data_IF_152567918044
#
_entry.id   IF_152567918044
#
_cell.length_a   1.000
_cell.length_b   1.000
_cell.length_c   1.000
_cell.angle_alpha   90.00
_cell.angle_beta   90.00
_cell.angle_gamma   90.00
#
_symmetry.space_group_name_H-M   'P 1'
#
loop_
_entity.id
_entity.type
_entity.pdbx_description
1 polymer ?
#
# COMPACT_ATOMS: atom_id res chain seq x y z
N UNK A 1 -15.61 16.15 -17.22
CA UNK A 1 -16.93 16.30 -16.52
C UNK A 1 -17.27 15.49 -15.52
N UNK A 2 -17.45 15.63 -14.55
CA UNK A 2 -17.01 14.53 -13.44
C UNK A 2 -18.30 13.56 -12.95
N UNK A 3 -18.52 12.67 -13.08
CA UNK A 3 -19.51 11.90 -12.89
C UNK A 3 -20.06 11.98 -11.27
N UNK A 4 -21.01 11.99 -11.00
CA UNK A 4 -21.44 11.93 -9.59
C UNK A 4 -20.85 10.54 -8.84
N UNK A 5 -19.86 11.17 -7.66
CA UNK A 5 -19.57 10.00 -7.00
C UNK A 5 -20.85 9.36 -6.30
N UNK A 6 -21.42 8.68 -6.21
CA UNK A 6 -21.96 7.81 -5.13
C UNK A 6 -21.18 7.16 -3.81
N UNK A 7 -20.29 6.29 -3.72
CA UNK A 7 -19.38 6.10 -2.60
C UNK A 7 -18.32 5.74 -2.95
N UNK A 8 -16.91 5.70 -1.87
CA UNK A 8 -15.61 6.05 -2.20
C UNK A 8 -15.36 4.43 -0.89
N UNK A 9 -14.99 3.26 -1.45
CA UNK A 9 -14.45 1.79 -0.88
C UNK A 9 -13.07 1.70 -0.78
N UNK A 10 -12.26 2.14 0.58
CA UNK A 10 -11.38 1.53 0.40
C UNK A 10 -10.69 0.35 0.77
N UNK A 11 -10.43 -0.15 0.00
CA UNK A 11 -10.43 -1.87 0.84
C UNK A 11 -8.56 -1.93 0.85
N UNK A 12 -7.55 -3.26 1.22
CA UNK A 12 -6.85 -3.75 1.23
C UNK A 12 -6.82 -5.48 0.54
N UNK A 13 -6.10 -5.40 -0.52
CA UNK A 13 -6.30 -6.72 -1.20
C UNK A 13 -4.67 -7.31 -1.81
N UNK A 14 -4.52 -8.60 -1.33
CA UNK A 14 -3.57 -8.91 -1.84
C UNK A 14 -3.24 -9.19 -3.35
N UNK A 15 -2.37 -8.61 -3.98
CA UNK A 15 -1.57 -8.69 -5.40
C UNK A 15 -1.72 -10.22 -5.91
N UNK A 16 -2.35 -10.08 -6.75
CA UNK A 16 -2.25 -11.46 -7.51
C UNK A 16 -3.08 -12.53 -7.00
N UNK A 17 -3.71 -12.21 -5.97
CA UNK A 17 -4.33 -13.37 -5.18
C UNK A 17 -5.97 -12.39 -4.62
N UNK A 18 -6.41 -11.67 -5.63
CA UNK A 18 -7.70 -11.20 -5.02
C UNK A 18 -9.13 -12.15 -5.36
N UNK A 19 -9.62 -12.58 -4.23
CA UNK A 19 -10.39 -14.07 -4.15
C UNK A 19 -11.56 -13.25 -3.40
N UNK A 20 -13.10 -13.40 -3.83
CA UNK A 20 -13.87 -13.11 -3.84
C UNK A 20 -14.59 -13.51 -1.74
N UNK A 21 -13.75 -13.47 -1.28
CA UNK A 21 -13.70 -14.03 -0.04
C UNK A 21 -14.01 -13.21 1.01
N UNK A 22 -14.23 -13.45 2.34
CA UNK A 22 -15.18 -12.53 2.94
C UNK A 22 -14.64 -11.04 3.52
N UNK A 23 -12.91 -10.66 3.45
CA UNK A 23 -13.36 -9.55 3.22
C UNK A 23 -12.92 -8.39 2.33
N UNK A 24 -12.76 -8.92 1.14
CA UNK A 24 -13.19 -8.22 -0.28
C UNK A 24 -14.78 -8.15 -0.48
N UNK A 25 -15.56 -9.57 -0.39
CA UNK A 25 -17.28 -9.89 -0.61
C UNK A 25 -17.95 -9.04 -0.61
N UNK A 26 -18.34 -9.18 0.55
CA UNK A 26 -19.08 -8.04 1.45
C UNK A 26 -19.26 -6.81 1.18
N UNK A 27 -18.09 -5.90 1.61
CA UNK A 27 -17.97 -4.55 1.39
C UNK A 27 -17.93 -4.00 0.09
N UNK A 28 -17.49 -5.20 -1.14
CA UNK A 28 -18.07 -5.00 -2.86
C UNK A 28 -19.17 -5.23 -2.94
N UNK A 29 -19.87 -5.93 -2.30
CA UNK A 29 -21.06 -6.53 -2.99
C UNK A 29 -22.37 -5.22 -2.06
N UNK A 30 -22.10 -4.58 -1.15
CA UNK A 30 -23.05 -3.68 -0.27
C UNK A 30 -22.50 -2.43 -1.19
N UNK A 31 -21.95 -2.24 -2.38
CA UNK A 31 -21.61 -1.30 -2.80
C UNK A 31 -22.02 -1.22 -3.90
N UNK A 32 -22.46 -2.23 -4.53
CA UNK A 32 -23.07 -2.98 -5.83
C UNK A 32 -22.32 -2.58 -6.89
N UNK A 33 -20.82 -3.42 -6.93
CA UNK A 33 -19.69 -3.33 -7.78
C UNK A 33 -19.40 -4.96 -7.89
N UNK A 34 -19.49 -5.07 -9.11
CA UNK A 34 -19.35 -6.58 -9.96
C UNK A 34 -17.88 -7.09 -9.28
N UNK A 35 -17.69 -8.03 -8.13
CA UNK A 35 -16.80 -8.68 -7.53
C UNK A 35 -16.02 -9.39 -8.62
N UNK A 36 -16.70 -10.16 -9.70
CA UNK A 36 -15.50 -10.88 -10.45
C UNK A 36 -14.84 -10.42 -11.59
N UNK A 37 -15.29 -9.23 -11.85
CA UNK A 37 -15.05 -8.17 -12.85
C UNK A 37 -13.80 -7.44 -12.22
N UNK A 38 -13.55 -7.08 -11.46
CA UNK A 38 -13.18 -6.36 -9.69
C UNK A 38 -11.73 -7.63 -9.61
N UNK A 39 -11.71 -8.25 -9.29
CA UNK A 39 -10.71 -9.80 -9.22
C UNK A 39 -10.66 -9.84 -10.24
N UNK A 40 -10.67 -9.81 -11.69
CA UNK A 40 -10.00 -9.97 -12.84
C UNK A 40 -8.97 -8.75 -13.04
N UNK A 41 -9.62 -7.47 -13.36
CA UNK A 41 -8.91 -6.30 -13.81
C UNK A 41 -7.84 -5.99 -12.40
N UNK A 42 -8.13 -6.25 -11.34
CA UNK A 42 -7.13 -6.11 -9.94
C UNK A 42 -6.30 -7.08 -10.45
N UNK A 43 -6.18 -8.31 -10.49
CA UNK A 43 -5.04 -9.52 -10.52
C UNK A 43 -4.30 -8.82 -12.12
N UNK A 44 -4.91 -8.47 -12.98
CA UNK A 44 -4.02 -7.97 -14.04
C UNK A 44 -3.36 -7.12 -14.31
N UNK A 45 -3.88 -6.07 -12.84
CA UNK A 45 -2.69 -4.91 -13.24
C UNK A 45 -1.69 -4.88 -11.25
N UNK A 46 -1.79 -6.06 -11.22
CA UNK A 46 -0.74 -6.61 -10.17
C UNK A 46 -0.66 -7.91 -9.68
N UNK A 47 -0.74 -8.37 -11.27
CA UNK A 47 0.29 -9.53 -11.79
C UNK A 47 1.88 -9.17 -11.45
N UNK A 48 2.16 -7.85 -11.82
CA UNK A 48 3.49 -7.34 -11.41
C UNK A 48 3.93 -7.61 -9.75
N UNK A 49 3.65 -7.43 -9.17
CA UNK A 49 3.33 -7.62 -7.46
C UNK A 49 2.74 -8.49 -6.40
N UNK A 50 3.12 -9.90 -7.12
CA UNK A 50 2.47 -10.53 -6.11
C UNK A 50 2.88 -11.00 -4.81
N UNK A 51 1.44 -11.21 -3.81
CA UNK A 51 1.60 -11.41 -2.84
C UNK A 51 1.66 -9.85 -1.89
N UNK A 52 1.78 -8.97 -2.25
CA UNK A 52 2.21 -7.85 -1.97
C UNK A 52 0.51 -6.95 -1.32
N UNK A 53 0.84 -6.45 -0.15
CA UNK A 53 -0.77 -5.64 0.05
C UNK A 53 -0.64 -4.79 -0.51
N UNK A 54 -1.90 -4.34 -0.97
CA UNK A 54 -2.08 -3.42 -2.16
C UNK A 54 -3.33 -2.51 -1.57
N UNK A 55 -3.46 -1.31 -1.55
CA UNK A 55 -4.86 -0.59 -0.68
C UNK A 55 -5.25 0.06 -2.20
N UNK A 56 -6.54 -0.23 -2.32
CA UNK A 56 -7.23 -0.21 -3.31
C UNK A 56 -8.13 0.69 -3.41
N UNK A 57 -8.53 2.27 -3.57
CA UNK A 57 -9.83 2.80 -3.73
C UNK A 57 -10.66 2.83 -4.62
N UNK A 58 -11.62 2.51 -4.72
CA UNK A 58 -12.95 2.21 -5.40
C UNK A 58 -14.06 3.23 -5.01
N UNK A 59 -14.26 3.77 -6.76
CA UNK A 59 -15.13 4.79 -6.98
C UNK A 59 -16.35 4.31 -7.30
N UNK A 60 -17.25 4.18 -7.06
CA UNK A 60 -18.88 3.39 -7.39
C UNK A 60 -18.88 5.01 -7.48
N UNK A 61 -19.99 5.26 -8.58
CA UNK A 61 -20.65 6.24 -9.28
C UNK A 61 -22.33 5.83 -9.23
N UNK A 62 -23.13 6.83 -9.53
CA UNK A 62 -24.41 5.99 -9.69
C UNK A 62 -24.88 5.35 -10.65
N UNK A 63 -24.58 5.39 -11.79
CA UNK A 63 -24.52 4.32 -12.74
C UNK A 63 -24.66 3.14 -12.94
N UNK A 64 -23.95 2.25 -11.69
CA UNK A 64 -23.31 1.42 -11.11
C UNK A 64 -21.97 0.94 -11.66
N UNK A 65 -21.50 2.00 -12.79
CA UNK A 65 -20.06 1.94 -12.76
C UNK A 65 -19.26 1.98 -12.21
N UNK A 66 -18.48 1.21 -11.65
CA UNK A 66 -16.84 1.36 -11.14
C UNK A 66 -15.43 1.61 -11.39
N UNK A 67 -15.07 3.09 -10.39
CA UNK A 67 -13.14 3.11 -11.09
C UNK A 67 -12.81 2.66 -9.96
N UNK A 68 -11.40 1.91 -10.02
CA UNK A 68 -10.21 1.44 -8.98
C UNK A 68 -8.86 2.18 -9.31
N UNK A 69 -8.49 2.79 -8.61
CA UNK A 69 -7.03 3.06 -8.42
C UNK A 69 -6.37 2.02 -7.28
N UNK A 70 -5.38 1.39 -7.99
CA UNK A 70 -4.94 0.58 -7.12
C UNK A 70 -3.21 1.42 -7.21
N UNK A 71 -3.15 1.33 -5.22
CA UNK A 71 -1.83 2.29 -5.10
C UNK A 71 -0.49 1.37 -4.85
N UNK A 72 0.12 1.75 -4.26
CA UNK A 72 1.85 1.47 -4.17
C UNK A 72 1.62 0.56 -2.68
N UNK A 73 2.33 -0.56 -2.82
CA UNK A 73 2.07 -0.48 -0.82
C UNK A 73 2.82 -0.29 -0.03
N UNK A 74 1.87 -0.19 1.03
CA UNK A 74 2.40 0.53 2.11
C UNK A 74 3.96 0.49 2.65
N UNK A 75 4.06 1.62 2.57
CA UNK A 75 6.01 1.63 3.15
C UNK A 75 6.42 0.37 4.46
N UNK A 76 4.67 0.35 5.27
CA UNK A 76 5.05 -0.85 6.53
C UNK A 76 5.62 -1.91 5.71
N UNK A 77 4.88 -2.69 4.37
CA UNK A 77 5.15 -4.03 4.33
C UNK A 77 6.15 -4.17 3.62
N UNK A 78 6.51 -2.94 2.55
CA UNK A 78 7.80 -3.08 2.05
C UNK A 78 9.38 -3.20 3.16
N UNK A 79 9.10 -1.98 4.19
CA UNK A 79 10.09 -2.01 5.00
C UNK A 79 9.77 -3.36 6.05
N UNK A 80 8.72 -4.16 6.29
CA UNK A 80 8.80 -5.48 7.10
C UNK A 80 9.70 -6.63 6.06
N UNK A 81 9.33 -6.56 4.82
CA UNK A 81 9.89 -7.66 3.75
C UNK A 81 11.85 -7.28 3.71
N UNK A 82 11.95 -5.94 3.67
CA UNK A 82 13.34 -5.73 3.70
C UNK A 82 14.27 -6.14 4.88
N UNK A 83 13.45 -5.46 6.14
CA UNK A 83 14.30 -6.02 7.20
C UNK A 83 13.99 -7.92 7.87
N UNK A 84 12.74 -8.28 7.04
CA UNK A 84 13.22 -9.55 6.90
C UNK A 84 12.07 -9.98 8.79
N UNK A 85 11.40 -9.08 8.70
CA UNK A 85 10.40 -9.23 10.07
C UNK A 85 9.09 -9.33 9.52
N UNK A 86 8.38 -10.25 10.31
CA UNK A 86 7.16 -10.17 10.27
C UNK A 86 6.01 -9.81 11.22
N UNK A 87 6.53 -9.04 12.07
CA UNK A 87 5.91 -7.95 13.01
C UNK A 87 6.53 -6.92 13.26
N UNK A 88 5.83 -5.67 13.19
CA UNK A 88 6.46 -4.25 14.14
C UNK A 88 6.57 -4.46 14.95
N UNK A 89 7.25 -3.42 15.41
CA UNK A 89 7.23 -3.63 17.20
C UNK A 89 6.26 -2.96 18.06
N UNK A 90 5.82 -3.63 19.26
CA UNK A 90 4.57 -3.24 19.41
C UNK A 90 5.10 -1.86 20.55
N UNK A 91 6.32 -2.17 20.54
CA UNK A 91 7.32 -0.48 21.90
C UNK A 91 8.20 0.30 21.02
N UNK A 92 7.81 0.73 19.77
CA UNK A 92 9.24 0.84 19.01
C UNK A 92 10.16 1.50 19.38
N UNK A 93 9.71 2.72 20.59
CA UNK A 93 11.07 3.13 21.31
C UNK A 93 11.73 2.49 22.41
N UNK A 94 11.38 1.01 22.71
CA UNK A 94 12.09 0.67 23.94
C UNK A 94 12.38 -1.16 22.84
N UNK A 95 12.01 -1.85 21.74
CA UNK A 95 12.12 -2.43 21.40
C UNK A 95 12.23 -2.55 19.90
N UNK A 96 13.33 -2.26 19.60
CA UNK A 96 13.87 -2.66 17.86
C UNK A 96 13.87 -3.74 17.55
N UNK A 97 12.95 -4.05 16.47
CA UNK A 97 12.30 -5.29 16.00
C UNK A 97 13.72 -5.22 14.50
N UNK A 98 14.27 -4.75 14.11
CA UNK A 98 15.21 -4.57 12.93
C UNK A 98 16.38 -3.58 12.52
N UNK A 99 17.00 -3.96 11.14
CA UNK A 99 17.69 -2.52 10.91
C UNK A 99 17.52 -2.27 9.22
N UNK A 100 17.13 -1.42 8.97
CA UNK A 100 17.53 -0.78 7.58
C UNK A 100 18.06 -0.05 7.23
N UNK A 101 18.95 0.00 5.74
CA UNK A 101 19.49 1.13 5.27
C UNK A 101 19.09 2.20 4.36
N UNK A 102 19.99 3.31 4.32
CA UNK A 102 19.08 4.50 3.13
C UNK A 102 18.88 4.27 1.81
N UNK A 103 19.96 2.93 1.28
CA UNK A 103 20.24 1.76 0.17
C UNK A 103 18.86 1.90 0.11
N UNK A 104 18.25 0.59 0.93
CA UNK A 104 16.97 -0.25 1.01
C UNK A 104 15.87 1.29 0.96
N UNK A 105 15.94 2.17 1.63
CA UNK A 105 14.66 3.45 1.72
C UNK A 105 14.85 4.10 0.51
N UNK A 106 15.51 3.90 -0.14
CA UNK A 106 15.37 4.98 -1.69
C UNK A 106 15.13 3.83 -2.31
N UNK A 107 15.29 2.87 -2.65
CA UNK A 107 14.55 1.62 -3.29
C UNK A 107 13.11 2.13 -3.32
N UNK A 108 12.85 2.00 -1.88
CA UNK A 108 11.45 2.12 -1.27
C UNK A 108 10.93 2.99 -1.75
N UNK A 109 11.29 4.19 -1.92
CA UNK A 109 10.96 5.69 -2.12
C UNK A 109 10.45 6.13 -3.26
N UNK A 110 11.50 5.49 -3.97
CA UNK A 110 11.47 5.35 -5.72
C UNK A 110 10.22 4.30 -6.03
N UNK A 111 10.12 3.25 -5.83
CA UNK A 111 8.98 2.51 -6.46
C UNK A 111 7.38 3.10 -5.58
N UNK A 112 7.44 4.01 -4.15
CA UNK A 112 6.19 4.79 -3.87
C UNK A 112 6.20 6.14 -4.37
N UNK A 113 7.29 6.40 -5.06
CA UNK A 113 7.45 8.05 -5.43
C UNK A 113 5.72 8.64 -6.13
N UNK A 114 5.34 7.76 -6.93
CA UNK A 114 3.96 7.46 -7.55
C UNK A 114 3.39 7.99 -6.54
N UNK A 115 3.19 7.41 -5.77
CA UNK A 115 1.85 7.82 -4.78
C UNK A 115 2.44 8.46 -3.07
N UNK A 116 3.42 8.94 -3.28
CA UNK A 116 3.89 10.37 -2.50
C UNK A 116 3.73 11.82 -2.71
N UNK A 117 3.00 12.77 -2.33
CA UNK A 117 2.90 13.60 -2.48
C UNK A 117 4.06 14.39 -2.26
N UNK A 118 5.47 13.90 -1.88
CA UNK A 118 6.89 14.22 -2.17
C UNK A 118 7.37 14.82 -3.14
N UNK A 119 7.78 16.53 -3.27
CA UNK A 119 8.41 16.65 -3.93
C UNK A 119 9.80 16.10 -4.59
N UNK A 120 10.64 15.87 -3.62
CA UNK A 120 11.86 15.10 -4.30
C UNK A 120 11.80 14.11 -3.60
N UNK A 121 12.88 13.11 -4.07
CA UNK A 121 13.55 11.43 -3.65
C UNK A 121 13.66 11.74 -2.11
N UNK A 122 14.31 12.60 -1.30
CA UNK A 122 14.90 12.63 -0.36
C UNK A 122 13.53 13.28 0.88
N UNK A 123 13.00 14.01 0.05
CA UNK A 123 11.66 13.97 1.21
C UNK A 123 10.71 12.56 1.58
N UNK A 124 10.92 12.11 0.21
CA UNK A 124 10.02 10.74 -0.32
C UNK A 124 11.20 9.37 1.23
N UNK A 125 12.01 9.47 0.98
CA UNK A 125 13.26 9.08 1.94
C UNK A 125 13.23 9.10 3.16
N UNK A 126 12.89 10.58 3.63
CA UNK A 126 12.49 10.76 5.09
C UNK A 126 11.51 10.53 5.55
N UNK A 127 10.41 10.58 4.56
CA UNK A 127 8.86 10.20 5.09
C UNK A 127 8.76 8.32 5.65
N UNK A 128 10.03 7.45 4.70
CA UNK A 128 9.92 6.60 4.46
C UNK A 128 10.45 5.89 5.87
N UNK A 129 11.74 6.47 6.17
CA UNK A 129 12.72 6.73 7.22
C UNK A 129 11.67 6.70 8.56
N UNK A 130 10.66 7.70 8.41
CA UNK A 130 9.54 7.80 9.35
C UNK A 130 8.69 7.12 9.98
N UNK A 131 8.86 6.32 8.76
CA UNK A 131 7.32 4.86 8.93
C UNK A 131 8.40 3.77 9.84
N UNK A 132 9.56 3.92 8.82
CA UNK A 132 10.59 2.44 9.49
C UNK A 132 10.62 2.62 11.02
N UNK A 133 11.03 3.84 11.67
CA UNK A 133 11.25 4.75 13.05
C UNK A 133 9.88 3.97 13.75
N UNK A 134 8.58 4.72 13.28
CA UNK A 134 7.60 4.07 14.00
C UNK A 134 6.95 2.72 14.22
N UNK A 135 7.77 1.88 13.11
CA UNK A 135 7.90 0.68 13.52
C UNK A 135 8.86 0.19 13.86
N UNK A 136 9.66 0.76 14.93
CA UNK A 136 10.77 0.21 15.27
C UNK A 136 11.99 -0.56 14.67
N UNK A 137 11.83 -0.39 13.33
CA UNK A 137 12.98 -0.32 12.64
C UNK A 137 14.20 0.89 12.98
N UNK A 138 15.73 0.46 12.75
CA UNK A 138 16.14 1.27 13.00
C UNK A 138 17.21 1.83 11.65
N UNK A 139 16.98 2.71 11.07
CA UNK A 139 17.99 3.25 10.40
C UNK A 139 18.84 3.51 10.22
N UNK A 140 20.10 3.07 9.53
CA UNK A 140 21.42 2.84 9.34
C UNK A 140 21.85 3.70 8.22
N UNK A 141 23.02 4.80 8.70
CA UNK A 141 23.85 5.31 7.61
C UNK A 141 23.39 6.77 7.71
N UNK A 142 23.91 7.76 6.16
CA UNK A 142 23.75 9.31 6.72
C UNK A 142 22.16 9.64 6.04
N UNK A 143 21.63 10.57 6.69
CA UNK A 143 20.48 10.76 6.35
C UNK A 143 20.62 11.88 4.94
N UNK A 144 19.79 11.29 3.85
CA UNK A 144 20.03 12.61 2.78
C UNK A 144 19.75 14.08 3.79
N UNK A 145 20.52 14.71 3.28
CA UNK A 145 20.45 16.20 3.64
C UNK A 145 19.23 17.17 3.25
#
# INVERSE_FOLDING_TARGET
MAKEVSKVVKLQVRGGAANPSPPVGPALGAAGVNIMEFCKQFNARTQDKPGKVLPVAITVYKDKSFDFVVKTPPAAVQLLEVAKVKKGSGEPNRSKVGTVTWDQIKVIAEDKMQDLNAFTIESAMKMVAGTARSMGLRVKGDAPA
#
